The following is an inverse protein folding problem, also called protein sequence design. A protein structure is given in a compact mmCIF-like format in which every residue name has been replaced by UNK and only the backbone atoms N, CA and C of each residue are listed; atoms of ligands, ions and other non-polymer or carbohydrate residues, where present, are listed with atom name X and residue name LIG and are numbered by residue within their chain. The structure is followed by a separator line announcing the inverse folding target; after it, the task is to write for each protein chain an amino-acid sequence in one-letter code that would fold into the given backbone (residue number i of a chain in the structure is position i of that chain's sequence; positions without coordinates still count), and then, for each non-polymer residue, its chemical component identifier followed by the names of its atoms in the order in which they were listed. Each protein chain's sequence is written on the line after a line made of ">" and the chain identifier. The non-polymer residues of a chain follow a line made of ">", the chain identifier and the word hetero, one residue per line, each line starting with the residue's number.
data_IF_791467552389
#
_entry.id   IF_791467552389
#
_cell.length_a   1.000
_cell.length_b   1.000
_cell.length_c   1.000
_cell.angle_alpha   90.00
_cell.angle_beta   90.00
_cell.angle_gamma   90.00
#
_symmetry.space_group_name_H-M   'P 1'
#
loop_
_entity.id
_entity.type
_entity.pdbx_description
1 polymer ?
#
# COMPACT_ATOMS: atom_id res chain seq x y z
N UNK A 1 30.94 -3.70 2.01
CA UNK A 1 29.57 -3.15 2.62
C UNK A 1 28.32 -3.71 1.72
N UNK A 2 27.41 -4.98 1.58
CA UNK A 2 26.71 -5.19 1.33
C UNK A 2 25.47 -4.10 1.41
N UNK A 3 25.77 -3.78 0.31
CA UNK A 3 23.92 -2.53 0.21
C UNK A 3 23.00 -3.75 -0.19
N UNK A 4 22.24 -3.89 1.06
CA UNK A 4 20.80 -4.55 1.17
C UNK A 4 20.38 -4.27 0.00
N UNK A 5 20.01 -4.80 -1.35
CA UNK A 5 19.19 -4.66 -2.42
C UNK A 5 17.89 -4.49 -1.90
N UNK A 6 17.07 -2.81 -1.92
CA UNK A 6 15.66 -2.51 -1.65
C UNK A 6 15.00 -3.92 -1.84
N UNK A 7 14.34 -4.93 -1.60
CA UNK A 7 13.56 -5.88 -2.28
C UNK A 7 12.72 -5.18 -2.63
N UNK A 8 12.00 -5.35 -4.46
CA UNK A 8 11.26 -4.21 -4.88
C UNK A 8 10.08 -4.72 -4.53
N UNK A 9 9.24 -5.71 -4.45
CA UNK A 9 7.98 -6.07 -3.12
C UNK A 9 8.65 -6.60 -1.96
N UNK A 10 8.05 -6.04 -1.42
CA UNK A 10 7.91 -6.19 0.25
C UNK A 10 6.56 -6.42 1.27
N UNK A 11 6.66 -7.64 1.29
CA UNK A 11 5.14 -7.69 2.22
C UNK A 11 5.30 -6.75 3.24
N UNK A 12 3.58 -6.65 4.10
CA UNK A 12 3.59 -5.50 5.06
C UNK A 12 4.03 -6.21 6.12
N UNK A 13 4.09 -7.42 6.55
CA UNK A 13 4.78 -7.86 7.75
C UNK A 13 5.74 -8.06 7.80
N UNK A 14 6.81 -7.66 6.86
CA UNK A 14 8.17 -7.49 7.15
C UNK A 14 8.05 -6.17 7.02
N UNK A 15 7.48 -5.17 6.11
CA UNK A 15 7.75 -3.90 6.60
C UNK A 15 7.27 -2.80 7.97
N UNK A 16 6.82 -3.83 8.47
CA UNK A 16 5.69 -3.10 9.85
C UNK A 16 5.76 -4.44 10.38
N UNK A 17 6.68 -5.17 10.84
CA UNK A 17 6.27 -6.46 11.26
C UNK A 17 5.93 -6.22 13.18
N UNK A 18 5.66 -5.14 13.82
CA UNK A 18 5.16 -5.36 15.09
C UNK A 18 3.41 -4.65 15.01
N UNK A 19 3.24 -4.16 13.96
CA UNK A 19 1.63 -4.02 13.83
C UNK A 19 0.80 -5.67 13.24
N UNK A 20 0.24 -5.29 14.09
CA UNK A 20 -1.13 -7.04 13.81
C UNK A 20 -1.81 -6.57 12.28
N UNK A 21 -2.06 -5.41 11.63
CA UNK A 21 -3.02 -4.67 10.59
C UNK A 21 -2.02 -5.46 9.64
N UNK A 22 -0.66 -5.21 9.63
CA UNK A 22 0.11 -5.26 8.47
C UNK A 22 0.81 -6.46 7.94
N UNK A 23 -0.14 -7.70 9.43
CA UNK A 23 0.02 -9.48 8.84
C UNK A 23 -1.34 -9.14 8.30
N UNK A 24 -2.12 -9.09 8.56
CA UNK A 24 -3.44 -9.10 8.23
C UNK A 24 -3.68 -8.22 6.44
N UNK A 25 -2.32 -7.77 5.99
CA UNK A 25 -2.94 -6.63 5.05
C UNK A 25 -2.10 -7.53 4.15
N UNK A 26 -1.93 -8.35 4.19
CA UNK A 26 -0.87 -9.85 3.23
C UNK A 26 -1.07 -9.43 1.40
N UNK A 27 -2.39 -8.89 1.37
CA UNK A 27 -3.11 -8.73 -0.18
C UNK A 27 -2.45 -7.08 -0.94
N UNK A 28 -1.58 -6.71 -0.24
CA UNK A 28 -0.89 -5.52 -0.54
C UNK A 28 0.52 -5.36 0.09
N UNK A 29 1.40 -4.32 -0.64
CA UNK A 29 2.94 -4.55 -0.44
C UNK A 29 3.56 -3.11 -0.75
N UNK A 30 4.50 -3.06 -0.23
CA UNK A 30 5.16 -2.29 -0.53
C UNK A 30 6.29 -2.28 -1.71
N UNK A 31 6.11 -1.70 -2.91
CA UNK A 31 7.34 -1.69 -3.80
C UNK A 31 8.44 -0.25 -3.30
N UNK A 32 9.37 -0.65 -3.28
CA UNK A 32 10.68 -0.08 -2.54
C UNK A 32 9.98 0.09 -0.98
N UNK A 33 10.31 1.55 -0.63
CA UNK A 33 10.20 1.98 0.89
C UNK A 33 9.12 2.81 0.88
N UNK A 34 8.71 3.22 -0.32
CA UNK A 34 8.26 4.35 -0.08
C UNK A 34 6.44 4.45 -1.39
N UNK A 35 6.52 3.16 -2.10
CA UNK A 35 4.95 3.26 -2.83
C UNK A 35 4.44 2.03 -2.13
N UNK A 36 3.02 2.41 -1.53
CA UNK A 36 2.53 1.30 -1.33
C UNK A 36 1.88 0.90 -2.59
N UNK A 37 1.24 -0.80 -2.88
CA UNK A 37 0.43 -1.35 -3.88
C UNK A 37 -0.60 -1.94 -3.06
N UNK A 38 -1.55 -1.98 -3.95
CA UNK A 38 -2.70 -3.09 -3.41
C UNK A 38 -3.64 -3.29 -4.26
N UNK A 39 -3.45 -4.64 -5.05
CA UNK A 39 -4.57 -4.94 -6.54
C UNK A 39 -5.62 -5.22 -6.30
N UNK A 40 -6.92 -5.11 -7.13
CA UNK A 40 -7.63 -5.29 -7.18
C UNK A 40 -7.87 -6.86 -7.47
N UNK A 41 -8.36 -7.83 -6.99
CA UNK A 41 -8.33 -8.87 -6.82
C UNK A 41 -9.75 -9.75 -7.70
N UNK A 42 -11.02 -8.96 -7.11
CA UNK A 42 -11.95 -9.11 -7.28
C UNK A 42 -13.10 -8.30 -8.38
N UNK A 43 -13.89 -8.45 -9.05
CA UNK A 43 -14.11 -7.74 -9.84
C UNK A 43 -15.26 -6.80 -9.05
N UNK A 44 -15.69 -5.75 -9.79
CA UNK A 44 -16.24 -4.29 -9.01
C UNK A 44 -15.26 -3.04 -8.56
N UNK A 45 -14.09 -2.96 -8.81
CA UNK A 45 -13.18 -2.46 -8.91
C UNK A 45 -12.44 -1.63 -7.47
N UNK A 46 -13.68 -2.17 -6.15
CA UNK A 46 -13.18 -2.37 -4.57
C UNK A 46 -12.03 -3.10 -4.53
N UNK A 47 -11.74 -2.57 -3.37
CA UNK A 47 -10.22 -2.97 -2.74
C UNK A 47 -10.83 -2.01 -1.37
N UNK A 48 -10.23 -3.61 -0.02
CA UNK A 48 -9.81 -2.97 1.16
C UNK A 48 -8.57 -2.97 1.24
N UNK A 49 -7.63 -1.99 1.96
CA UNK A 49 -6.17 -2.03 2.35
C UNK A 49 -5.95 -1.31 3.78
N UNK A 50 -5.11 -1.30 4.20
CA UNK A 50 -4.17 -0.87 5.45
C UNK A 50 -3.17 -0.09 4.75
N UNK A 51 -3.66 1.21 5.35
CA UNK A 51 -2.85 2.48 4.89
C UNK A 51 -1.90 2.26 6.00
N UNK A 52 -0.27 2.52 5.87
CA UNK A 52 0.44 2.20 7.53
C UNK A 52 0.90 3.96 7.37
N UNK A 53 1.42 4.41 9.04
CA UNK A 53 1.23 5.54 9.35
C UNK A 53 1.85 6.65 8.21
N UNK A 54 1.77 7.53 8.07
CA UNK A 54 1.83 9.04 7.16
C UNK A 54 0.93 9.47 6.41
N UNK A 55 1.30 10.05 6.04
CA UNK A 55 0.64 10.59 4.46
C UNK A 55 0.99 10.11 3.26
N UNK A 56 0.00 9.56 2.62
CA UNK A 56 0.03 8.96 1.08
C UNK A 56 -0.73 9.61 0.06
N UNK A 57 -0.22 10.17 -1.15
CA UNK A 57 -0.42 10.50 -2.29
C UNK A 57 -0.65 9.48 -3.11
N UNK A 58 -1.84 9.68 -3.73
CA UNK A 58 -2.92 8.76 -4.93
C UNK A 58 -1.66 8.55 -6.36
N UNK A 59 -1.10 7.73 -6.62
CA UNK A 59 -0.55 7.90 -8.17
C UNK A 59 -1.12 7.43 -9.43
N UNK A 60 -2.73 7.26 -9.01
CA UNK A 60 -3.99 6.99 -10.09
C UNK A 60 -5.37 7.21 -9.10
N UNK A 61 -5.90 7.62 -10.07
CA UNK A 61 -7.64 7.49 -9.72
C UNK A 61 -8.51 7.56 -8.46
N UNK A 62 -7.66 7.77 -7.23
CA UNK A 62 -7.47 7.14 -5.69
C UNK A 62 -7.31 9.37 -5.03
N UNK A 63 -8.41 9.50 -4.12
CA UNK A 63 -7.71 10.20 -3.08
C UNK A 63 -6.77 10.20 -2.20
N UNK A 64 -5.77 10.95 -2.00
CA UNK A 64 -5.03 10.74 -0.63
C UNK A 64 -5.42 10.40 0.30
N UNK A 65 -4.73 9.41 1.32
CA UNK A 65 -5.00 8.74 2.60
C UNK A 65 -3.80 9.20 3.40
N UNK A 66 -4.63 8.82 4.97
CA UNK A 66 -3.85 9.16 5.78
C UNK A 66 -3.68 7.82 6.60
N UNK A 67 -2.73 7.43 7.40
CA UNK A 67 -2.76 5.97 7.86
C UNK A 67 -2.13 6.67 9.70
N UNK A 68 -2.09 5.42 10.59
CA UNK A 68 -2.70 4.23 10.12
C UNK A 68 -4.29 4.34 10.11
N UNK A 69 -5.09 3.28 9.01
CA UNK A 69 -6.30 3.22 9.46
C UNK A 69 -6.40 1.78 8.20
N UNK A 70 -7.97 0.79 8.32
CA UNK A 70 -7.98 0.43 6.80
C UNK A 70 -8.92 1.25 6.00
N UNK A 71 -9.09 1.32 5.05
CA UNK A 71 -9.79 2.17 3.63
C UNK A 71 -10.50 1.25 2.66
N UNK A 72 -11.54 1.47 2.81
CA UNK A 72 -12.16 1.05 1.39
C UNK A 72 -12.09 1.96 -0.07
N UNK A 73 -12.01 1.17 -1.01
CA UNK A 73 -11.25 2.62 -1.95
C UNK A 73 -12.06 2.09 -3.84
N UNK A 74 -12.56 2.55 -3.82
CA UNK A 74 -13.37 1.88 -5.28
C UNK A 74 -12.06 2.72 -6.74
N UNK A 75 -11.53 1.77 -7.60
CA UNK A 75 -10.92 2.28 -8.89
C UNK A 75 -11.66 1.53 -9.84
N UNK A 76 -10.97 2.82 -11.17
CA UNK A 76 -11.24 2.41 -12.76
C UNK A 76 -10.87 1.07 -13.08
N UNK A 77 -11.69 0.56 -13.64
CA UNK A 77 -11.30 -0.92 -14.43
C UNK A 77 -9.78 -1.34 -15.20
N UNK A 78 -9.01 -0.11 -15.39
CA UNK A 78 -7.75 0.30 -15.82
C UNK A 78 -6.35 1.03 -14.69
N UNK A 79 -7.18 0.77 -13.72
CA UNK A 79 -6.76 1.24 -12.23
C UNK A 79 -6.62 0.25 -11.07
N UNK A 80 -5.52 0.59 -10.53
CA UNK A 80 -5.03 -0.32 -8.97
C UNK A 80 -4.87 0.80 -7.52
N UNK A 81 -5.19 0.50 -7.00
CA UNK A 81 -4.78 1.75 -5.71
C UNK A 81 -2.96 1.16 -5.62
N UNK A 82 -2.82 2.54 -5.49
CA UNK A 82 -1.11 3.08 -5.72
C UNK A 82 -1.00 4.35 -5.29
N UNK A 83 -0.12 4.49 -3.71
CA UNK A 83 -0.01 5.43 -3.03
C UNK A 83 1.75 5.44 -3.34
N UNK A 84 2.54 6.98 -3.03
CA UNK A 84 3.72 7.43 -2.89
C UNK A 84 3.58 7.90 -1.41
N UNK A 85 4.77 8.17 -0.49
CA UNK A 85 4.62 8.95 0.61
C UNK A 85 4.54 10.21 0.32
N UNK A 86 3.65 11.07 0.99
CA UNK A 86 3.74 12.73 0.31
C UNK A 86 4.79 13.07 0.97
N UNK A 87 5.50 12.40 2.56
CA UNK A 87 6.47 13.37 2.89
C UNK A 87 7.80 13.10 2.61
N UNK A 88 8.18 12.63 2.02
CA UNK A 88 8.79 12.30 1.16
C UNK A 88 9.69 13.18 -0.12
#
# INVERSE_FOLDING_TARGET
>A
MARRAPRAMRPMVLAYPGDRAARDADLQYLLGPDILVAPILEPGGRRKLWVPPGRWRALCGTQPLNGPQWVDVDCGLDEFPAYARADR
#
